data_IF_181554449534
#
_entry.id   IF_181554449534
#
_cell.length_a   1.000
_cell.length_b   1.000
_cell.length_c   1.000
_cell.angle_alpha   90.00
_cell.angle_beta   90.00
_cell.angle_gamma   90.00
#
_symmetry.space_group_name_H-M   'P 1'
#
loop_
_entity.id
_entity.type
_entity.pdbx_description
1 polymer ?
#
# COMPACT_ATOMS: atom_id res chain seq x y z
N UNK A 1 33.18 46.75 5.60
CA UNK A 1 33.48 47.46 4.26
C UNK A 1 35.60 47.22 4.02
N UNK A 2 35.78 46.31 2.56
CA UNK A 2 35.25 45.95 1.37
C UNK A 2 35.47 45.15 0.90
N UNK A 3 35.13 44.44 -0.11
CA UNK A 3 33.73 45.10 -1.41
C UNK A 3 32.28 44.10 -2.07
N UNK A 4 32.05 43.90 -2.80
CA UNK A 4 31.36 42.93 -3.38
C UNK A 4 32.02 42.03 -4.57
N UNK A 5 31.56 40.79 -4.99
CA UNK A 5 31.57 40.70 -6.36
C UNK A 5 30.45 39.56 -6.35
N UNK A 6 29.64 39.19 -7.07
CA UNK A 6 28.95 37.94 -7.76
C UNK A 6 29.74 37.36 -8.84
N UNK A 7 30.16 36.40 -8.66
CA UNK A 7 30.06 35.51 -9.92
C UNK A 7 29.51 34.79 -10.91
N UNK A 8 29.33 35.48 -11.94
CA UNK A 8 28.13 34.89 -12.67
C UNK A 8 28.48 33.17 -13.45
N UNK A 9 27.51 32.35 -13.41
CA UNK A 9 27.87 31.14 -14.29
C UNK A 9 26.92 31.09 -15.49
N UNK A 10 27.01 32.10 -16.38
CA UNK A 10 26.65 31.60 -17.86
C UNK A 10 25.49 30.58 -18.18
N UNK A 11 24.55 31.24 -18.36
CA UNK A 11 23.72 30.01 -19.30
C UNK A 11 24.37 29.81 -20.88
N UNK A 12 23.88 28.46 -20.49
CA UNK A 12 24.38 27.58 -21.77
C UNK A 12 23.63 27.64 -22.42
N UNK A 13 23.15 28.27 -23.50
CA UNK A 13 21.95 27.79 -25.02
C UNK A 13 22.70 26.87 -26.35
N UNK A 14 22.13 25.87 -25.64
CA UNK A 14 22.78 25.00 -26.55
C UNK A 14 21.59 24.77 -27.80
N UNK A 15 22.74 25.29 -28.91
CA UNK A 15 21.66 25.90 -30.10
C UNK A 15 21.46 24.25 -30.61
N UNK A 16 20.36 23.70 -30.68
CA UNK A 16 20.06 21.97 -31.32
C UNK A 16 19.78 22.11 -32.58
N UNK A 17 21.03 22.09 -33.90
CA UNK A 17 21.05 22.15 -35.33
C UNK A 17 19.88 21.33 -35.78
N UNK A 18 19.25 21.44 -36.69
CA UNK A 18 18.53 20.55 -37.25
C UNK A 18 19.02 20.11 -38.64
N UNK A 19 19.08 18.93 -38.74
CA UNK A 19 19.27 17.72 -39.84
C UNK A 19 18.67 17.90 -41.35
N UNK A 20 19.28 18.06 -41.65
CA UNK A 20 19.03 18.38 -43.48
C UNK A 20 17.95 17.53 -43.97
N UNK A 21 17.20 17.84 -44.76
CA UNK A 21 16.47 16.15 -45.60
C UNK A 21 17.23 15.66 -46.66
N UNK A 22 16.70 14.43 -46.29
CA UNK A 22 17.73 13.07 -47.10
C UNK A 22 16.49 12.59 -48.15
N UNK A 23 17.26 13.49 -49.37
CA UNK A 23 16.00 12.72 -50.73
C UNK A 23 15.68 11.63 -50.87
N UNK A 24 14.60 10.99 -50.90
CA UNK A 24 13.94 10.08 -50.69
C UNK A 24 14.51 9.03 -52.26
N UNK A 25 14.91 8.52 -52.84
CA UNK A 25 14.85 7.85 -54.00
C UNK A 25 13.98 6.91 -54.08
N UNK A 26 13.19 7.11 -55.16
CA UNK A 26 12.12 6.79 -55.13
C UNK A 26 12.13 5.04 -55.79
N UNK A 27 12.25 4.41 -55.67
CA UNK A 27 12.34 2.66 -56.01
C UNK A 27 10.88 1.56 -56.44
N UNK A 28 10.63 1.81 -57.50
CA UNK A 28 9.13 1.71 -57.96
C UNK A 28 9.90 0.27 -57.37
N UNK A 29 8.68 -0.53 -56.89
CA UNK A 29 8.63 -2.14 -57.05
C UNK A 29 6.99 -2.64 -57.19
N UNK A 30 7.15 -2.53 -58.57
CA UNK A 30 5.64 -3.15 -58.86
C UNK A 30 5.62 -5.06 -58.04
N UNK A 31 5.26 -5.26 -57.12
CA UNK A 31 4.92 -6.67 -56.65
C UNK A 31 3.90 -6.39 -55.40
N UNK A 32 2.46 -6.63 -55.88
CA UNK A 32 1.16 -6.20 -55.18
C UNK A 32 0.69 -7.41 -54.47
N UNK A 33 1.05 -8.60 -54.75
CA UNK A 33 0.80 -9.82 -54.34
C UNK A 33 1.17 -9.79 -52.84
N UNK A 34 2.61 -9.67 -52.70
CA UNK A 34 3.64 -10.18 -51.25
C UNK A 34 3.35 -8.96 -49.80
N UNK A 35 3.03 -7.57 -50.35
CA UNK A 35 2.76 -6.53 -49.46
C UNK A 35 1.48 -7.08 -48.58
N UNK A 36 0.53 -7.56 -48.68
CA UNK A 36 -0.44 -7.56 -47.99
C UNK A 36 -0.53 -9.00 -46.81
N UNK A 37 0.15 -9.63 -46.96
CA UNK A 37 0.24 -10.75 -45.54
C UNK A 37 1.22 -10.39 -45.25
N UNK A 38 2.48 -9.25 -45.35
CA UNK A 38 3.41 -8.81 -44.82
C UNK A 38 2.87 -7.48 -43.46
N UNK A 39 1.99 -7.01 -44.49
CA UNK A 39 1.24 -5.91 -43.53
C UNK A 39 0.17 -6.85 -42.61
N UNK A 40 -0.39 -7.65 -42.69
CA UNK A 40 -1.00 -8.80 -42.23
C UNK A 40 -0.68 -9.08 -40.96
N UNK A 41 0.53 -9.82 -41.29
CA UNK A 41 1.82 -10.16 -40.38
C UNK A 41 2.48 -9.03 -39.26
N UNK A 42 2.85 -7.88 -39.75
CA UNK A 42 2.88 -6.77 -38.99
C UNK A 42 2.28 -6.12 -37.48
N UNK A 43 0.83 -5.96 -38.42
CA UNK A 43 -0.04 -5.76 -38.04
C UNK A 43 -0.82 -6.80 -36.61
N UNK A 44 -0.81 -8.15 -36.60
CA UNK A 44 -0.77 -8.93 -35.68
C UNK A 44 0.41 -9.22 -34.90
N UNK A 45 1.80 -9.16 -35.44
CA UNK A 45 3.01 -8.74 -34.30
C UNK A 45 2.62 -7.40 -33.19
N UNK A 46 2.00 -6.51 -33.71
CA UNK A 46 1.53 -4.67 -33.19
C UNK A 46 0.66 -5.24 -32.40
N UNK A 47 0.05 -5.90 -32.63
CA UNK A 47 -1.13 -6.47 -31.47
C UNK A 47 -1.58 -7.18 -30.55
N UNK A 48 0.19 -8.31 -31.08
CA UNK A 48 0.31 -9.09 -29.58
C UNK A 48 0.97 -8.20 -28.43
N UNK A 49 2.26 -7.49 -29.20
CA UNK A 49 2.87 -6.55 -28.71
C UNK A 49 1.75 -5.68 -27.77
N UNK A 50 1.14 -5.07 -28.21
CA UNK A 50 0.24 -4.51 -27.45
C UNK A 50 -0.61 -4.74 -26.41
N UNK A 51 -0.95 -6.25 -26.64
CA UNK A 51 -1.48 -7.11 -25.57
C UNK A 51 -0.93 -7.22 -24.27
N UNK A 52 0.72 -7.67 -24.82
CA UNK A 52 1.74 -8.34 -23.63
C UNK A 52 1.86 -6.91 -22.99
N UNK A 53 1.95 -5.52 -22.84
CA UNK A 53 2.37 -4.59 -22.31
C UNK A 53 1.25 -4.24 -21.73
N UNK A 54 -0.17 -4.58 -22.36
CA UNK A 54 -1.14 -4.20 -21.12
C UNK A 54 -1.58 -5.61 -20.05
N UNK A 55 -0.97 -6.97 -20.82
CA UNK A 55 -1.26 -7.69 -19.63
C UNK A 55 0.18 -7.40 -18.37
N UNK A 56 1.21 -7.10 -19.03
CA UNK A 56 2.27 -6.69 -17.94
C UNK A 56 1.84 -5.38 -17.08
N UNK A 57 0.98 -4.40 -17.44
CA UNK A 57 0.68 -3.04 -16.63
C UNK A 57 -0.74 -3.95 -15.74
N UNK A 58 -1.64 -4.56 -16.50
CA UNK A 58 -2.54 -5.23 -15.60
C UNK A 58 -1.90 -5.69 -14.42
N UNK A 59 -0.97 -6.67 -14.74
CA UNK A 59 0.03 -7.68 -13.55
C UNK A 59 0.14 -6.21 -12.21
N UNK A 60 1.30 -5.52 -12.78
CA UNK A 60 2.05 -4.37 -12.03
C UNK A 60 0.96 -3.32 -11.16
N UNK A 61 -0.24 -3.00 -11.82
CA UNK A 61 -1.37 -2.62 -11.14
C UNK A 61 -1.76 -3.94 -10.23
N UNK A 62 -2.09 -4.84 -10.34
CA UNK A 62 -2.65 -5.95 -9.48
C UNK A 62 -1.42 -5.78 -8.42
N UNK A 63 -0.47 -6.62 -8.37
CA UNK A 63 1.00 -6.10 -7.48
C UNK A 63 1.05 -5.44 -6.65
N UNK A 64 0.52 -3.75 -7.08
CA UNK A 64 0.50 -2.68 -5.71
C UNK A 64 -0.41 -3.03 -5.42
N UNK A 65 -1.75 -3.33 -5.45
CA UNK A 65 -2.64 -3.28 -4.92
C UNK A 65 -2.44 -4.19 -4.14
N UNK A 66 -2.12 -5.64 -3.97
CA UNK A 66 -1.84 -7.02 -3.32
C UNK A 66 -0.88 -6.27 -2.10
N UNK A 67 -0.20 -5.64 -2.66
CA UNK A 67 1.13 -4.92 -1.62
C UNK A 67 0.36 -4.44 -0.74
N UNK A 68 -0.41 -3.42 -1.16
CA UNK A 68 -1.29 -1.97 0.08
C UNK A 68 -2.13 -2.89 0.86
N UNK A 69 -3.03 -3.95 0.34
CA UNK A 69 -3.70 -4.78 1.40
C UNK A 69 -2.91 -5.58 2.13
N UNK A 70 -1.90 -6.64 1.70
CA UNK A 70 -0.95 -7.03 2.67
C UNK A 70 -0.74 -5.96 4.01
N UNK A 71 -0.07 -4.78 3.50
CA UNK A 71 0.86 -3.94 4.23
C UNK A 71 -0.48 -3.21 5.40
N UNK A 72 -1.73 -3.17 4.59
CA UNK A 72 -3.03 -2.80 5.27
C UNK A 72 -3.06 -3.78 6.58
N UNK A 73 -3.01 -5.12 6.02
CA UNK A 73 -3.36 -6.11 7.04
C UNK A 73 -2.29 -6.57 8.06
N UNK A 74 -0.92 -6.55 7.63
CA UNK A 74 0.00 -6.65 8.69
C UNK A 74 0.16 -5.71 10.03
N UNK A 75 -0.31 -4.46 9.31
CA UNK A 75 -0.48 -3.05 10.16
C UNK A 75 -1.30 -3.39 11.06
N UNK A 76 -2.84 -3.77 10.52
CA UNK A 76 -3.99 -4.40 11.51
C UNK A 76 -3.53 -5.60 12.44
N UNK A 77 -2.36 -6.63 12.09
CA UNK A 77 -2.31 -7.64 12.74
C UNK A 77 -1.11 -7.04 13.92
N UNK A 78 -0.35 -6.03 13.67
CA UNK A 78 0.65 -5.65 14.31
C UNK A 78 0.04 -5.01 15.79
N UNK A 79 -0.95 -3.94 14.91
CA UNK A 79 -1.83 -3.16 16.14
C UNK A 79 -2.49 -4.47 17.41
N UNK A 80 -2.64 -5.52 17.55
CA UNK A 80 -3.19 -6.15 18.66
C UNK A 80 -2.00 -6.42 19.36
N UNK A 81 -0.76 -5.98 19.05
CA UNK A 81 0.45 -6.54 19.65
C UNK A 81 1.11 -5.17 20.14
N UNK A 82 1.34 -4.03 19.49
CA UNK A 82 1.72 -2.49 19.92
C UNK A 82 0.21 -1.84 19.55
N UNK A 83 0.60 -0.78 20.63
CA UNK A 83 -0.48 0.10 20.20
C UNK A 83 -0.39 1.32 19.16
N UNK A 84 0.74 1.35 18.10
CA UNK A 84 0.80 1.79 16.81
C UNK A 84 1.43 0.87 15.94
N UNK A 85 0.53 0.22 15.40
CA UNK A 85 1.19 -1.10 14.00
C UNK A 85 1.81 -0.13 13.54
N UNK A 86 1.86 0.79 13.08
CA UNK A 86 2.58 1.37 12.27
C UNK A 86 4.33 1.44 12.27
N UNK A 87 4.83 1.33 13.39
CA UNK A 87 5.93 1.33 13.84
C UNK A 87 6.60 0.22 13.84
N UNK A 88 5.79 -0.71 13.13
CA UNK A 88 6.45 -1.98 12.41
C UNK A 88 7.23 -1.85 11.49
N UNK A 89 6.94 -0.84 10.19
CA UNK A 89 7.83 -0.04 9.52
C UNK A 89 9.25 0.41 9.42
N UNK A 90 8.90 1.58 10.59
CA UNK A 90 9.98 2.25 11.13
C UNK A 90 10.81 1.57 11.49
N UNK A 91 10.99 0.35 11.94
CA UNK A 91 12.07 -1.02 12.20
C UNK A 91 13.13 -1.43 11.16
N UNK A 92 12.43 -1.06 9.96
CA UNK A 92 13.17 -1.55 8.93
C UNK A 92 12.93 -2.60 7.91
N UNK A 93 11.51 -3.37 8.24
CA UNK A 93 10.09 -4.58 7.97
C UNK A 93 10.26 -4.25 6.26
N UNK A 94 9.96 -5.03 5.60
CA UNK A 94 9.10 -4.94 4.51
C UNK A 94 8.06 -5.82 4.39
N UNK A 95 6.98 -6.08 3.46
CA UNK A 95 6.00 -6.91 3.12
C UNK A 95 6.84 -8.18 3.21
N UNK A 96 7.78 -8.08 2.27
CA UNK A 96 8.32 -9.74 1.99
C UNK A 96 8.72 -10.48 3.53
N UNK A 97 9.49 -9.52 4.01
CA UNK A 97 9.91 -9.92 5.66
C UNK A 97 8.93 -10.48 6.45
N UNK A 98 7.62 -10.05 5.99
CA UNK A 98 6.26 -10.52 7.10
C UNK A 98 5.45 -11.74 6.19
N UNK A 99 5.42 -12.10 5.13
CA UNK A 99 4.79 -13.34 4.41
C UNK A 99 5.40 -14.58 4.46
N UNK A 100 5.13 -15.76 4.01
CA UNK A 100 5.50 -16.80 3.94
C UNK A 100 5.66 -17.13 2.30
N UNK A 101 6.37 -18.56 2.11
CA UNK A 101 6.36 -18.79 0.49
C UNK A 101 5.34 -18.60 -0.44
N UNK A 102 4.12 -18.89 0.53
CA UNK A 102 3.28 -19.17 -0.14
C UNK A 102 2.60 -17.41 -1.02
N UNK A 103 3.08 -16.63 -0.06
CA UNK A 103 2.50 -15.20 -0.64
C UNK A 103 1.54 -14.87 0.62
N UNK A 104 1.31 -15.64 1.65
CA UNK A 104 0.15 -15.18 2.85
C UNK A 104 0.63 -14.56 4.06
N UNK A 105 0.27 -14.21 4.71
CA UNK A 105 0.79 -13.03 5.69
C UNK A 105 1.05 -13.84 6.80
N UNK A 106 2.37 -14.28 7.53
CA UNK A 106 2.77 -14.73 8.47
C UNK A 106 2.45 -14.02 10.43
N UNK A 107 1.76 -14.80 10.68
CA UNK A 107 1.55 -13.91 11.68
C UNK A 107 2.21 -14.04 12.65
N UNK A 108 3.34 -14.94 12.98
CA UNK A 108 3.93 -15.13 14.11
C UNK A 108 5.70 -14.69 14.05
N UNK A 109 6.01 -14.38 12.35
CA UNK A 109 6.78 -12.84 11.99
C UNK A 109 6.50 -11.86 12.05
N UNK A 110 4.98 -11.66 11.81
CA UNK A 110 5.03 -10.13 11.95
C UNK A 110 4.51 -10.00 14.04
N UNK A 111 3.87 -11.10 14.44
CA UNK A 111 3.97 -10.86 16.20
C UNK A 111 5.36 -10.44 16.26
N UNK A 112 6.81 -11.27 15.92
CA UNK A 112 7.75 -11.10 16.46
C UNK A 112 8.50 -9.72 16.16
N UNK A 113 8.24 -9.27 14.99
CA UNK A 113 8.68 -8.06 14.42
C UNK A 113 7.54 -6.71 14.83
N UNK A 114 6.62 -6.99 15.46
CA UNK A 114 5.56 -6.16 16.59
C UNK A 114 6.61 -5.76 17.53
N UNK A 115 6.56 -7.11 18.22
CA UNK A 115 7.41 -6.78 19.68
C UNK A 115 8.82 -6.37 19.79
N UNK A 116 9.71 -6.70 18.41
CA UNK A 116 11.08 -6.27 17.61
C UNK A 116 11.09 -4.73 17.88
N UNK A 117 9.95 -3.91 17.32
CA UNK A 117 9.58 -2.90 17.02
C UNK A 117 9.74 -2.26 18.87
N UNK A 118 8.75 -2.74 19.38
CA UNK A 118 8.73 -2.26 20.51
C UNK A 118 9.47 -1.59 21.75
N UNK A 119 10.26 -3.46 21.56
CA UNK A 119 11.53 -2.78 22.21
C UNK A 119 12.81 -2.19 21.73
N UNK A 120 12.74 -1.73 20.87
CA UNK A 120 13.94 -1.28 19.73
C UNK A 120 13.33 0.70 19.93
N UNK A 121 12.32 0.89 19.91
CA UNK A 121 11.65 1.86 20.07
C UNK A 121 11.15 2.41 21.01
N UNK A 122 10.51 1.91 22.54
CA UNK A 122 10.01 2.05 23.77
C UNK A 122 8.57 2.07 23.53
N UNK A 123 7.80 1.25 22.86
CA UNK A 123 6.62 1.46 22.33
C UNK A 123 5.84 0.98 23.24
N UNK A 124 4.89 1.32 23.81
CA UNK A 124 3.85 0.94 24.48
C UNK A 124 3.41 -0.62 24.00
N UNK A 125 2.80 -1.88 24.67
CA UNK A 125 2.36 -2.58 23.86
C UNK A 125 0.69 -2.20 23.80
N UNK A 126 -0.21 -3.01 22.58
CA UNK A 126 -1.56 -2.61 22.64
C UNK A 126 -2.39 -2.98 24.08
N UNK A 127 -2.96 -1.92 24.14
CA UNK A 127 -3.72 -2.15 25.46
C UNK A 127 -4.84 -2.61 25.93
N UNK A 128 -4.70 -3.94 26.80
CA UNK A 128 -6.01 -4.74 26.83
C UNK A 128 -6.60 -4.01 27.52
N UNK A 129 -7.69 -3.71 27.24
CA UNK A 129 -8.93 -2.68 28.04
C UNK A 129 -8.99 -3.83 29.63
N UNK A 130 -8.73 -3.37 30.80
CA UNK A 130 -9.00 -4.23 31.75
C UNK A 130 -10.89 -4.24 31.67
N UNK A 131 -11.51 -5.42 31.79
CA UNK A 131 -12.53 -5.93 31.76
C UNK A 131 -13.10 -5.61 32.78
N UNK A 132 -14.24 -4.54 32.23
CA UNK A 132 -14.99 -4.01 33.54
C UNK A 132 -15.41 -4.47 34.18
N UNK A 133 -15.06 -4.23 36.32
CA UNK A 133 -15.75 -5.18 37.01
C UNK A 133 -17.00 -4.89 37.18
N UNK A 134 -18.32 -6.08 36.63
CA UNK A 134 -19.40 -6.22 36.94
C UNK A 134 -19.67 -5.97 37.92
N UNK A 135 -19.17 -5.89 39.13
CA UNK A 135 -19.05 -5.33 40.63
C UNK A 135 -19.82 -3.97 41.00
N UNK A 136 -18.70 -3.28 39.83
CA UNK A 136 -18.89 -1.52 39.84
C UNK A 136 -20.14 -1.10 39.11
N UNK A 137 -21.08 -1.65 38.44
CA UNK A 137 -22.26 -1.49 38.63
C UNK A 137 -23.33 -2.24 39.37
N UNK A 138 -22.89 -3.60 40.21
CA UNK A 138 -23.54 -4.62 40.55
C UNK A 138 -23.70 -3.44 42.33
N UNK A 139 -25.16 -2.57 42.26
CA UNK A 139 -25.24 -1.81 43.08
C UNK A 139 -26.51 -3.14 44.58
N UNK A 140 -25.78 -3.48 45.02
CA UNK A 140 -26.22 -4.78 45.96
C UNK A 140 -27.53 -4.55 45.71
N UNK A 141 -27.96 -5.67 45.33
CA UNK A 141 -29.23 -6.43 45.56
C UNK A 141 -29.59 -7.62 46.12
N UNK A 142 -29.52 -8.52 47.43
CA UNK A 142 -29.73 -9.51 47.62
C UNK A 142 -30.52 -9.07 48.97
N UNK A 143 -31.03 -7.81 48.80
CA UNK A 143 -32.32 -7.25 50.19
C UNK A 143 -33.26 -8.00 49.91
N UNK A 144 -33.87 -8.49 50.10
CA UNK A 144 -35.83 -8.21 50.19
C UNK A 144 -36.63 -8.00 49.19
N UNK A 145 -37.21 -8.84 48.34
CA UNK A 145 -38.59 -8.55 47.82
C UNK A 145 -39.41 -8.06 49.08
N UNK A 146 -39.34 -6.89 49.50
CA UNK A 146 -40.06 -6.01 50.09
C UNK A 146 -41.08 -5.00 49.16
N UNK A 147 -42.56 -5.69 49.45
CA UNK A 147 -43.67 -4.64 48.57
C UNK A 147 -43.06 -3.64 48.44
N UNK A 148 -43.30 -2.22 47.63
CA UNK A 148 -42.74 -1.18 47.12
C UNK A 148 -44.08 -0.24 47.61
N UNK A 149 -43.62 0.34 48.57
CA UNK A 149 -44.67 1.68 49.02
C UNK A 149 -45.98 1.89 48.18
N UNK A 150 -45.61 2.22 46.78
CA UNK A 150 -46.87 2.27 45.39
C UNK A 150 -47.68 1.54 45.65
N UNK A 151 -47.77 0.20 45.83
CA UNK A 151 -48.16 -1.05 45.53
C UNK A 151 -49.73 -0.72 47.14
N UNK A 152 -49.00 0.31 47.92
CA UNK A 152 -49.86 0.36 49.25
C UNK A 152 -50.84 1.53 48.60
N UNK A 153 -50.67 2.06 47.76
CA UNK A 153 -51.68 3.60 47.37
C UNK A 153 -52.65 3.12 46.21
N UNK A 154 -52.63 1.97 46.49
CA UNK A 154 -53.36 1.39 44.42
C UNK A 154 -54.79 0.85 45.13
N UNK A 155 -54.61 0.42 46.39
CA UNK A 155 -55.20 -1.10 46.48
C UNK A 155 -56.40 -0.51 47.48
N UNK A 156 -56.78 1.17 47.93
CA UNK A 156 -57.40 1.65 48.76
C UNK A 156 -59.27 2.18 47.82
#
# INVERSE_FOLDING_TARGET
MPENTTTEIVTAEVVTELPEPIEQDQLDTDDQDTDADTAKAGAEAAKYRARLRATEAERDGLATRLEALQRSEITRLASKELLQGEAIWASGKTVADLIDDDGNIDREKVKAAATEAAERFGLKPALTWPRSDPSQGATGNQVGRGESSWQKILAQ
#
